data_IF_228324253799
#
_entry.id   IF_228324253799
#
_cell.length_a   1.000
_cell.length_b   1.000
_cell.length_c   1.000
_cell.angle_alpha   90.00
_cell.angle_beta   90.00
_cell.angle_gamma   90.00
#
_symmetry.space_group_name_H-M   'P 1'
#
loop_
_entity.id
_entity.type
_entity.pdbx_description
1 polymer ?
#
# COMPACT_ATOMS: atom_id res chain seq x y z
N UNK A 1 13.34 -4.44 -34.99
CA UNK A 1 12.07 -5.00 -35.42
C UNK A 1 10.66 -4.16 -35.11
N UNK A 2 10.03 -3.16 -36.06
CA UNK A 2 8.63 -2.84 -36.17
C UNK A 2 7.81 -3.87 -36.37
N UNK A 3 6.43 -3.95 -35.82
CA UNK A 3 5.42 -4.76 -35.52
C UNK A 3 4.54 -4.56 -36.91
N UNK A 4 4.92 -5.73 -37.83
CA UNK A 4 3.99 -5.46 -39.17
C UNK A 4 2.59 -5.89 -39.17
N UNK A 5 1.80 -6.46 -37.86
CA UNK A 5 0.87 -6.80 -38.11
C UNK A 5 0.38 -6.04 -36.11
N UNK A 6 -0.41 -6.29 -35.65
CA UNK A 6 -1.04 -6.03 -34.54
C UNK A 6 -0.73 -7.10 -33.42
N UNK A 7 0.00 -6.98 -32.36
CA UNK A 7 1.25 -7.40 -31.33
C UNK A 7 0.83 -6.91 -30.12
N UNK A 8 -0.19 -8.21 -29.67
CA UNK A 8 -0.39 -7.81 -27.91
C UNK A 8 0.62 -8.61 -27.34
N UNK A 9 1.61 -7.98 -26.29
CA UNK A 9 2.57 -8.85 -25.11
C UNK A 9 2.15 -8.43 -23.93
N UNK A 10 1.37 -9.36 -23.20
CA UNK A 10 0.95 -9.37 -21.94
C UNK A 10 2.37 -10.48 -21.27
N UNK A 11 3.33 -9.63 -20.02
CA UNK A 11 3.80 -10.21 -19.06
C UNK A 11 3.63 -10.14 -18.23
N UNK A 12 4.18 -11.41 -17.04
CA UNK A 12 3.63 -11.32 -15.28
C UNK A 12 5.15 -12.12 -15.08
N UNK A 13 5.17 -11.31 -14.17
CA UNK A 13 6.19 -11.13 -13.47
C UNK A 13 6.29 -11.97 -11.60
N UNK A 14 6.77 -12.74 -11.33
CA UNK A 14 6.73 -12.80 -9.80
C UNK A 14 8.22 -13.38 -9.48
N UNK A 15 8.51 -12.46 -8.11
CA UNK A 15 9.89 -12.28 -7.84
C UNK A 15 9.68 -12.32 -6.24
N UNK A 16 10.27 -13.68 -5.69
CA UNK A 16 10.01 -13.78 -4.18
C UNK A 16 11.74 -13.43 -3.55
N UNK A 17 11.81 -12.52 -2.62
CA UNK A 17 13.20 -12.76 -1.52
C UNK A 17 13.27 -13.45 -0.20
N UNK A 18 14.11 -14.42 -0.02
CA UNK A 18 14.06 -15.35 1.09
C UNK A 18 13.56 -14.72 2.20
N UNK A 19 14.15 -13.06 2.76
CA UNK A 19 13.76 -12.00 3.76
C UNK A 19 12.12 -12.06 3.81
N UNK A 20 11.39 -11.75 2.58
CA UNK A 20 10.09 -11.02 2.83
C UNK A 20 9.19 -12.03 2.49
N UNK A 21 9.23 -12.82 1.15
CA UNK A 21 8.25 -13.78 0.71
C UNK A 21 7.50 -14.89 1.75
N UNK A 22 6.53 -14.93 2.15
CA UNK A 22 5.88 -15.52 3.10
C UNK A 22 6.19 -15.46 4.68
N UNK A 23 6.62 -14.23 4.48
CA UNK A 23 6.95 -13.90 6.22
C UNK A 23 5.40 -13.04 6.71
N UNK A 24 5.80 -13.31 8.26
CA UNK A 24 4.97 -12.31 8.84
C UNK A 24 5.07 -10.98 9.03
N UNK A 25 4.56 -10.03 8.63
CA UNK A 25 5.16 -8.65 8.72
C UNK A 25 3.73 -7.99 9.54
N UNK A 26 4.13 -7.10 10.64
CA UNK A 26 2.71 -5.63 10.97
C UNK A 26 2.75 -4.92 9.89
N UNK A 27 1.29 -5.13 9.21
CA UNK A 27 0.93 -4.20 8.57
C UNK A 27 -0.32 -3.81 9.06
N UNK A 28 -0.92 -2.51 8.41
CA UNK A 28 -1.83 -1.63 8.81
C UNK A 28 -3.32 -2.31 8.13
N UNK A 29 -4.41 -1.36 8.48
CA UNK A 29 -5.83 -2.09 8.05
C UNK A 29 -5.41 -1.52 6.15
N UNK A 30 -4.49 -2.23 5.73
CA UNK A 30 -5.05 -1.53 4.17
C UNK A 30 -6.06 -1.63 3.60
N UNK A 31 -7.01 -1.49 2.20
CA UNK A 31 -7.66 -1.52 1.68
C UNK A 31 -8.29 -2.37 0.68
N UNK A 32 -8.36 -3.43 0.13
CA UNK A 32 -8.37 -4.48 -0.16
C UNK A 32 -7.47 -4.25 -1.93
N UNK A 33 -7.12 -5.51 -2.82
CA UNK A 33 -6.75 -5.35 -3.97
C UNK A 33 -6.89 -4.41 -4.96
N UNK A 34 -7.93 -3.44 -4.78
CA UNK A 34 -7.54 -1.95 -5.30
C UNK A 34 -6.81 -1.56 -5.05
N UNK A 35 -6.21 -0.77 -3.85
CA UNK A 35 -5.56 -0.17 -3.25
C UNK A 35 -3.97 -0.85 -3.17
N UNK A 36 -4.22 -1.79 -3.73
CA UNK A 36 -2.63 -2.36 -4.04
C UNK A 36 -2.49 -2.52 -4.98
N UNK A 37 -3.35 -2.39 -6.06
CA UNK A 37 -3.04 -1.54 -7.63
C UNK A 37 -3.15 -0.02 -7.41
N UNK A 38 -3.11 0.64 -6.14
CA UNK A 38 -2.89 1.64 -6.44
C UNK A 38 -4.42 3.30 -6.38
N UNK A 39 -5.71 2.29 -6.35
CA UNK A 39 -7.11 2.64 -7.08
C UNK A 39 -7.25 2.84 -5.63
N UNK A 40 -8.27 3.86 -5.24
CA UNK A 40 -8.87 4.38 -3.79
C UNK A 40 -9.43 3.26 -3.42
N UNK A 41 -9.90 2.31 -2.58
CA UNK A 41 -10.68 1.81 -2.60
C UNK A 41 -11.50 2.51 -0.66
N UNK A 42 -13.21 1.47 -0.62
CA UNK A 42 -13.91 2.82 -0.16
C UNK A 42 -13.98 2.76 1.49
N UNK A 43 -12.84 1.56 1.82
CA UNK A 43 -12.30 1.65 3.29
C UNK A 43 -11.71 2.87 3.46
N UNK A 44 -11.12 3.62 3.03
CA UNK A 44 -11.00 5.30 2.76
C UNK A 44 -11.78 6.44 3.50
N UNK A 45 -13.20 6.06 2.92
CA UNK A 45 -14.43 6.68 3.02
C UNK A 45 -14.75 7.09 4.67
N UNK A 46 -15.26 8.48 4.63
CA UNK A 46 -15.46 8.90 5.45
C UNK A 46 -17.03 7.97 6.03
N UNK A 47 -16.67 7.23 7.67
CA UNK A 47 -17.63 6.82 8.08
C UNK A 47 -19.08 7.51 7.98
N UNK A 48 -20.28 6.65 7.83
CA UNK A 48 -21.78 8.06 7.56
C UNK A 48 -22.41 8.32 8.71
N UNK A 49 -21.69 8.37 10.10
CA UNK A 49 -22.02 8.62 11.21
C UNK A 49 -21.17 10.18 10.91
N UNK A 50 -20.31 10.88 10.36
CA UNK A 50 -19.50 11.50 10.43
C UNK A 50 -20.07 12.74 9.51
N UNK A 51 -20.71 13.70 10.07
CA UNK A 51 -21.57 14.85 9.01
C UNK A 51 -20.54 15.49 7.83
N UNK A 52 -21.35 15.60 6.85
CA UNK A 52 -20.23 15.90 5.69
C UNK A 52 -20.55 18.02 5.36
N UNK A 53 -21.80 17.96 5.74
CA UNK A 53 -21.96 19.07 5.31
C UNK A 53 -21.92 20.14 6.49
N UNK A 54 -20.98 20.04 7.72
CA UNK A 54 -20.97 20.71 9.01
C UNK A 54 -19.67 20.37 9.81
N UNK A 55 -18.91 20.77 10.81
CA UNK A 55 -17.76 20.45 11.02
C UNK A 55 -18.19 19.41 12.28
N UNK A 56 -17.30 18.39 12.52
CA UNK A 56 -17.11 17.70 13.96
C UNK A 56 -16.87 18.44 14.74
N UNK A 57 -18.40 18.65 16.34
CA UNK A 57 -18.40 19.40 17.51
C UNK A 57 -18.85 20.78 17.08
N UNK A 58 -19.29 20.87 15.93
CA UNK A 58 -20.08 22.44 15.71
C UNK A 58 -21.71 22.18 16.27
N UNK A 59 -21.53 23.06 17.23
CA UNK A 59 -23.24 23.55 17.95
C UNK A 59 -23.76 22.18 18.48
N UNK A 60 -23.97 22.37 19.38
CA UNK A 60 -25.09 21.73 19.65
C UNK A 60 -25.52 20.25 20.21
N UNK A 61 -24.11 19.47 19.47
CA UNK A 61 -24.27 17.85 19.35
C UNK A 61 -23.82 17.32 21.04
N UNK A 62 -25.11 16.33 21.34
CA UNK A 62 -25.00 15.59 22.96
C UNK A 62 -23.49 14.75 22.96
N UNK A 63 -22.89 14.76 24.19
CA UNK A 63 -22.07 13.59 24.36
C UNK A 63 -21.99 12.44 23.89
N UNK A 64 -22.89 12.04 23.30
CA UNK A 64 -23.88 10.79 23.11
C UNK A 64 -23.35 10.49 21.44
N UNK A 65 -23.84 11.40 21.07
CA UNK A 65 -23.13 11.95 19.61
C UNK A 65 -21.99 11.90 19.06
N UNK A 66 -21.55 12.47 19.96
CA UNK A 66 -19.93 12.79 20.02
C UNK A 66 -19.15 11.50 19.79
N UNK A 67 -19.46 10.84 20.86
CA UNK A 67 -19.36 9.17 21.45
C UNK A 67 -19.24 8.18 20.12
N UNK A 68 -20.29 8.49 19.43
CA UNK A 68 -20.51 7.61 18.54
C UNK A 68 -19.86 7.98 17.44
N UNK A 69 -19.47 9.19 17.32
CA UNK A 69 -19.14 9.80 15.85
C UNK A 69 -17.51 9.02 16.67
N UNK A 70 -16.65 9.52 17.03
CA UNK A 70 -15.12 9.11 17.61
C UNK A 70 -15.23 7.22 17.43
N UNK A 71 -16.12 6.58 17.78
CA UNK A 71 -16.52 5.27 17.90
C UNK A 71 -16.39 4.70 16.28
N UNK A 72 -17.22 5.50 15.68
CA UNK A 72 -17.18 5.40 13.78
C UNK A 72 -16.10 4.99 13.38
N UNK A 73 -14.82 5.58 13.48
CA UNK A 73 -13.91 5.79 12.88
C UNK A 73 -13.18 4.25 12.92
N UNK A 74 -12.75 3.59 11.87
CA UNK A 74 -11.89 2.68 11.65
C UNK A 74 -11.03 2.55 12.32
N UNK A 75 -10.54 1.50 13.14
CA UNK A 75 -9.58 1.48 13.69
C UNK A 75 -8.12 0.99 13.07
N UNK A 76 -7.44 2.12 12.20
CA UNK A 76 -6.63 1.46 11.30
C UNK A 76 -4.58 1.95 11.87
N UNK A 77 -4.65 2.16 13.09
CA UNK A 77 -3.30 2.18 13.63
C UNK A 77 -2.81 0.77 14.57
N UNK A 78 -3.88 0.20 14.78
CA UNK A 78 -3.40 -1.53 15.14
C UNK A 78 -2.76 -1.66 14.48
N UNK A 79 -1.71 -2.73 14.79
CA UNK A 79 -0.15 -3.49 13.90
C UNK A 79 -1.54 -4.92 13.64
N UNK A 80 -1.83 -5.08 12.38
CA UNK A 80 -2.32 -6.55 12.06
C UNK A 80 -0.95 -7.36 11.74
N UNK A 81 -0.84 -8.74 11.86
CA UNK A 81 -0.01 -9.52 11.38
C UNK A 81 -1.02 -10.08 9.67
N UNK A 82 0.25 -9.17 8.87
CA UNK A 82 -0.04 -10.39 7.40
C UNK A 82 1.19 -11.14 7.12
N UNK A 83 0.47 -11.82 6.23
CA UNK A 83 1.87 -12.50 5.64
C UNK A 83 1.91 -11.90 4.00
N UNK A 84 3.27 -11.30 3.58
CA UNK A 84 3.75 -10.89 3.19
C UNK A 84 3.73 -11.51 1.44
N UNK A 85 2.89 -10.60 0.00
CA UNK A 85 2.86 -11.32 -1.21
C UNK A 85 4.07 -11.50 -1.74
N UNK A 86 4.65 -12.56 -2.81
CA UNK A 86 5.57 -12.10 -3.62
C UNK A 86 5.39 -11.03 -4.30
N UNK A 87 6.67 -10.55 -4.74
CA UNK A 87 6.98 -9.24 -5.51
C UNK A 87 5.92 -9.53 -6.72
N UNK A 88 5.18 -8.67 -7.54
CA UNK A 88 4.71 -9.03 -8.81
C UNK A 88 4.57 -7.82 -9.75
N UNK A 89 4.80 -8.32 -10.90
CA UNK A 89 4.82 -7.40 -12.01
C UNK A 89 3.83 -7.78 -13.05
N UNK A 90 3.34 -6.88 -13.65
CA UNK A 90 2.77 -6.86 -15.20
C UNK A 90 3.05 -6.07 -16.10
N UNK A 91 3.29 -6.17 -17.37
CA UNK A 91 3.37 -5.53 -18.32
C UNK A 91 2.16 -6.38 -19.56
N UNK A 92 2.05 -5.15 -19.99
CA UNK A 92 1.39 -5.31 -21.37
C UNK A 92 1.70 -4.24 -22.32
N UNK A 93 2.43 -4.52 -23.67
CA UNK A 93 2.65 -3.91 -24.93
C UNK A 93 1.76 -4.19 -26.18
N UNK A 94 1.22 -3.08 -26.50
CA UNK A 94 0.45 -3.24 -27.82
C UNK A 94 0.95 -2.80 -28.81
N UNK A 95 1.40 -2.84 -29.95
CA UNK A 95 1.85 -2.50 -31.20
C UNK A 95 1.19 -2.63 -32.93
N UNK A 96 1.31 -1.84 -33.41
CA UNK A 96 0.68 -2.57 -34.45
C UNK A 96 1.06 -1.23 -36.08
N UNK A 97 0.96 -1.48 -37.07
CA UNK A 97 1.56 -0.78 -37.94
C UNK A 97 0.24 -0.72 -38.90
N UNK A 98 -0.30 0.98 -39.04
CA UNK A 98 -1.26 1.35 -40.52
C UNK A 98 -0.34 1.36 -41.79
N UNK A 99 -0.68 0.88 -42.54
CA UNK A 99 -0.62 1.21 -44.00
C UNK A 99 -1.64 2.07 -45.00
N UNK A 100 -1.05 3.13 -45.05
CA UNK A 100 -1.57 4.69 -45.89
C UNK A 100 -0.87 4.90 -46.85
N UNK A 101 -1.39 4.00 -48.33
CA UNK A 101 -0.81 3.86 -49.42
C UNK A 101 0.80 3.68 -49.73
N UNK A 102 1.85 4.16 -49.77
CA UNK A 102 3.22 4.00 -50.05
C UNK A 102 4.22 3.87 -48.35
N UNK A 103 3.06 5.08 -47.56
CA UNK A 103 3.50 5.13 -46.47
C UNK A 103 3.08 4.15 -45.19
N UNK A 104 4.16 3.71 -44.13
CA UNK A 104 3.93 2.88 -42.78
C UNK A 104 3.74 3.64 -41.54
N UNK A 105 2.86 3.95 -41.13
CA UNK A 105 2.96 4.39 -39.56
C UNK A 105 2.54 3.74 -38.29
N UNK A 106 3.78 2.91 -37.66
CA UNK A 106 3.56 2.24 -36.45
C UNK A 106 3.57 3.36 -35.46
N UNK A 107 2.59 2.26 -34.43
CA UNK A 107 2.34 3.13 -32.76
C UNK A 107 2.48 1.54 -32.22
N UNK A 108 3.24 1.55 -30.92
CA UNK A 108 3.79 1.26 -30.04
C UNK A 108 3.37 2.03 -28.44
N UNK A 109 2.11 1.18 -27.81
CA UNK A 109 1.65 1.63 -26.17
C UNK A 109 2.56 0.39 -25.24
N UNK A 110 2.68 0.60 -24.23
CA UNK A 110 2.93 -0.32 -23.28
C UNK A 110 3.01 0.42 -21.47
N UNK A 111 2.63 -0.60 -21.03
CA UNK A 111 2.01 0.07 -19.14
C UNK A 111 2.49 -1.16 -18.41
N UNK A 112 3.42 -1.00 -17.28
CA UNK A 112 4.05 -2.11 -16.83
C UNK A 112 3.57 -1.30 -15.29
N UNK A 113 3.03 -2.20 -14.34
CA UNK A 113 2.95 -2.47 -13.32
C UNK A 113 3.75 -2.90 -12.34
N UNK A 114 4.14 -2.35 -11.45
CA UNK A 114 4.81 -3.16 -10.26
C UNK A 114 4.72 -3.05 -9.08
N UNK A 115 4.05 -4.24 -8.18
CA UNK A 115 3.91 -4.18 -6.51
C UNK A 115 5.12 -4.91 -5.94
N UNK A 116 5.99 -4.34 -4.68
CA UNK A 116 7.15 -4.39 -3.99
C UNK A 116 6.55 -4.61 -2.80
N UNK A 117 6.68 -5.50 -1.80
CA UNK A 117 6.30 -5.54 -0.40
C UNK A 117 7.74 -5.61 0.55
N UNK A 118 8.42 -4.97 0.95
CA UNK A 118 9.65 -4.90 2.12
C UNK A 118 9.34 -5.05 3.13
N UNK A 119 10.18 -6.23 3.86
CA UNK A 119 9.92 -6.17 5.34
C UNK A 119 11.46 -5.64 5.96
N UNK A 120 11.63 -4.49 6.63
CA UNK A 120 12.43 -3.93 7.66
C UNK A 120 12.42 -4.38 8.91
N UNK A 121 13.51 -4.98 9.67
CA UNK A 121 13.76 -5.72 10.94
C UNK A 121 14.51 -4.16 11.43
N UNK A 122 13.84 -3.62 12.43
CA UNK A 122 14.55 -2.43 13.18
C UNK A 122 14.61 -3.05 14.59
N UNK A 123 15.94 -2.70 14.63
CA UNK A 123 16.53 -2.96 16.17
C UNK A 123 16.70 -1.31 16.79
N UNK A 124 15.65 -1.30 17.85
CA UNK A 124 15.85 -0.38 18.84
C UNK A 124 16.66 -0.49 19.75
N UNK A 125 17.61 -0.02 19.87
CA UNK A 125 18.50 0.28 21.22
C UNK A 125 17.73 1.08 22.11
N UNK A 126 17.44 1.25 23.36
CA UNK A 126 16.90 2.33 24.25
C UNK A 126 17.63 2.42 25.31
N UNK A 127 18.73 3.22 25.23
CA UNK A 127 19.69 4.11 26.54
C UNK A 127 18.83 4.64 27.57
N UNK A 128 18.86 4.51 28.57
CA UNK A 128 18.01 5.55 29.72
C UNK A 128 19.17 5.48 31.00
N UNK A 129 19.39 6.99 31.59
CA UNK A 129 20.27 6.89 31.92
C UNK A 129 19.10 7.39 33.53
N UNK A 130 19.92 6.62 34.25
CA UNK A 130 19.54 6.51 36.20
C UNK A 130 19.92 7.55 36.50
N UNK A 131 18.76 8.28 37.80
CA UNK A 131 19.49 9.28 38.40
C UNK A 131 20.97 9.56 38.93
N UNK A 132 21.39 8.43 38.51
CA UNK A 132 23.22 8.25 39.61
C UNK A 132 24.11 8.65 38.57
N UNK A 133 23.73 8.85 36.74
CA UNK A 133 24.63 8.82 35.91
C UNK A 133 24.87 7.69 35.50
N UNK A 134 24.57 6.81 35.71
CA UNK A 134 24.88 5.23 34.94
C UNK A 134 24.15 5.18 33.81
N UNK A 135 24.52 4.87 33.16
CA UNK A 135 24.24 4.47 31.81
C UNK A 135 23.27 3.08 31.82
N UNK A 136 22.30 2.61 31.18
CA UNK A 136 21.50 1.33 31.64
C UNK A 136 21.45 1.05 29.93
N UNK A 137 22.21 0.30 29.08
CA UNK A 137 21.13 0.11 28.39
C UNK A 137 19.95 -1.51 28.23
N UNK A 138 18.82 -1.17 28.19
CA UNK A 138 18.01 -2.03 28.15
C UNK A 138 17.83 -2.90 26.67
N UNK A 139 17.76 -4.43 26.57
CA UNK A 139 17.55 -4.82 25.51
C UNK A 139 16.80 -4.79 24.26
N UNK A 140 17.28 -4.88 22.93
CA UNK A 140 16.60 -3.95 22.02
C UNK A 140 15.31 -4.96 21.77
N UNK A 141 14.27 -3.95 21.67
CA UNK A 141 13.11 -4.69 21.11
C UNK A 141 12.97 -5.19 19.97
N UNK A 142 12.96 -6.07 18.92
CA UNK A 142 13.02 -6.24 17.79
C UNK A 142 11.55 -6.12 17.28
N UNK A 143 11.45 -5.38 16.06
CA UNK A 143 9.86 -5.06 15.52
C UNK A 143 10.31 -5.02 14.04
N UNK A 144 9.74 -6.10 13.52
CA UNK A 144 9.44 -5.94 12.32
C UNK A 144 8.44 -5.22 11.63
N UNK A 145 8.70 -4.04 10.70
CA UNK A 145 7.50 -3.57 9.75
C UNK A 145 7.69 -3.64 8.33
N UNK A 146 6.57 -3.23 8.11
CA UNK A 146 6.81 -3.50 6.75
C UNK A 146 5.95 -2.42 5.67
#
# INVERSE_FOLDING_TARGET
SYPSEFELKPRISLGGDSETTFRERNSQAQGGFGEDLGFPSGSRQLPNAIPRDSGLGMSGESSDVLEQQYRSFPNIWQARRTTALPNMGLGVSMGDTLRFGNSRLGYLASANYGHRDGVQEGTFARVDRDETGALNARDAARSTQG
#
